data_IF_016639464550
#
_entry.id   IF_016639464550
#
_cell.length_a   1.000
_cell.length_b   1.000
_cell.length_c   1.000
_cell.angle_alpha   90.00
_cell.angle_beta   90.00
_cell.angle_gamma   90.00
#
_symmetry.space_group_name_H-M   'P 1'
#
loop_
_entity.id
_entity.type
_entity.pdbx_description
1 polymer ?
#
# COMPACT_ATOMS: atom_id res chain seq x y z
N UNK A 1 40.04 14.94 -17.02
CA UNK A 1 39.59 13.71 -16.52
C UNK A 1 38.98 14.12 -15.58
N UNK A 2 39.27 15.29 -14.21
CA UNK A 2 38.62 15.74 -13.15
C UNK A 2 37.05 16.39 -13.40
N UNK A 3 36.70 16.65 -14.14
CA UNK A 3 35.73 17.50 -15.22
C UNK A 3 34.95 16.43 -15.64
N UNK A 4 35.02 15.71 -16.40
CA UNK A 4 34.30 14.03 -16.60
C UNK A 4 33.90 13.17 -15.52
N UNK A 5 34.97 13.10 -14.56
CA UNK A 5 34.43 12.39 -13.37
C UNK A 5 33.46 13.64 -12.31
N UNK A 6 33.23 14.36 -12.48
CA UNK A 6 32.31 15.88 -12.08
C UNK A 6 30.76 15.29 -12.51
N UNK A 7 31.25 15.52 -13.79
CA UNK A 7 30.08 15.50 -14.27
C UNK A 7 28.92 13.88 -14.13
N UNK A 8 29.64 13.21 -14.33
CA UNK A 8 29.13 11.39 -13.68
C UNK A 8 28.80 11.43 -12.42
N UNK A 9 29.20 11.99 -11.56
CA UNK A 9 29.07 11.93 -10.19
C UNK A 9 27.48 12.67 -9.79
N UNK A 10 27.44 14.05 -10.50
CA UNK A 10 26.27 14.51 -10.55
C UNK A 10 25.67 14.12 -11.18
N UNK A 11 25.35 13.66 -12.78
CA UNK A 11 24.37 12.99 -13.14
C UNK A 11 23.90 12.14 -12.15
N UNK A 12 24.63 11.08 -11.28
CA UNK A 12 24.42 9.88 -10.51
C UNK A 12 23.42 10.04 -9.25
N UNK A 13 23.84 11.29 -8.88
CA UNK A 13 23.30 12.47 -7.70
C UNK A 13 22.15 12.71 -8.14
N UNK A 14 22.02 13.45 -9.04
CA UNK A 14 20.65 13.65 -10.43
C UNK A 14 19.60 11.88 -10.16
N UNK A 15 20.05 11.30 -10.26
CA UNK A 15 19.12 9.62 -11.08
C UNK A 15 18.84 9.18 -9.68
N UNK A 16 19.88 9.39 -8.51
CA UNK A 16 19.20 8.68 -7.38
C UNK A 16 18.33 9.53 -6.37
N UNK A 17 18.52 11.22 -6.68
CA UNK A 17 17.47 12.24 -6.31
C UNK A 17 16.02 12.11 -6.85
N UNK A 18 16.13 12.26 -8.17
CA UNK A 18 15.05 12.02 -9.04
C UNK A 18 14.34 10.77 -8.58
N UNK A 19 14.67 9.60 -8.32
CA UNK A 19 14.16 7.95 -8.49
C UNK A 19 13.75 8.13 -7.07
N UNK A 20 14.67 8.25 -5.92
CA UNK A 20 13.97 8.84 -4.31
C UNK A 20 12.69 9.23 -4.12
N UNK A 21 12.82 11.04 -5.04
CA UNK A 21 11.22 11.66 -5.15
C UNK A 21 10.18 10.65 -6.17
N UNK A 22 10.39 9.87 -6.95
CA UNK A 22 9.90 9.75 -7.48
C UNK A 22 8.99 8.07 -7.19
N UNK A 23 9.41 7.60 -6.14
CA UNK A 23 9.50 6.28 -5.22
C UNK A 23 8.54 6.84 -4.09
N UNK A 24 8.77 8.14 -3.04
CA UNK A 24 8.32 8.41 -1.92
C UNK A 24 7.22 9.94 -2.24
N UNK A 25 7.37 10.72 -2.94
CA UNK A 25 6.30 11.54 -3.32
C UNK A 25 5.06 10.58 -4.24
N UNK A 26 3.72 11.72 -3.80
CA UNK A 26 2.56 11.01 -4.43
C UNK A 26 1.59 10.21 -3.64
N UNK A 27 1.41 10.12 -2.32
CA UNK A 27 0.79 9.37 -1.29
C UNK A 27 1.40 8.06 -1.48
N UNK A 28 1.93 7.84 -1.38
CA UNK A 28 2.59 6.11 -0.64
C UNK A 28 1.95 5.65 0.83
N UNK A 29 1.50 4.68 0.88
CA UNK A 29 1.23 4.17 1.87
C UNK A 29 1.90 2.93 2.91
N UNK A 30 1.60 2.97 4.19
CA UNK A 30 2.57 1.85 5.09
C UNK A 30 1.57 0.90 5.22
N UNK A 31 2.11 0.17 4.47
CA UNK A 31 1.50 -1.68 4.96
C UNK A 31 1.95 -2.28 5.84
N UNK A 32 1.60 -2.42 7.03
CA UNK A 32 1.57 -3.19 7.99
C UNK A 32 1.48 -4.99 7.72
N UNK A 33 2.18 -5.73 7.68
CA UNK A 33 2.11 -7.45 7.59
C UNK A 33 2.64 -8.13 8.97
N UNK A 34 2.38 -9.44 9.11
CA UNK A 34 2.35 -10.40 10.26
C UNK A 34 3.46 -11.09 9.74
N UNK A 35 4.59 -11.06 10.23
CA UNK A 35 5.47 -12.37 9.82
C UNK A 35 5.59 -13.63 10.15
N UNK A 36 5.77 -14.45 9.79
CA UNK A 36 5.54 -16.13 10.06
C UNK A 36 6.33 -16.19 11.93
N UNK A 37 7.15 -15.30 12.39
CA UNK A 37 7.94 -15.31 13.60
C UNK A 37 6.87 -14.44 14.69
N UNK A 38 5.75 -13.95 14.24
CA UNK A 38 4.39 -13.22 14.89
C UNK A 38 4.90 -12.13 14.88
N UNK A 39 6.11 -10.99 14.90
CA UNK A 39 6.48 -9.82 14.23
C UNK A 39 5.72 -8.86 13.26
N UNK A 40 5.73 -7.45 13.45
CA UNK A 40 5.19 -6.97 12.20
C UNK A 40 6.44 -6.11 11.78
N UNK A 41 6.18 -6.14 10.19
CA UNK A 41 6.80 -5.52 9.21
C UNK A 41 5.61 -4.05 8.67
N UNK A 42 6.30 -3.16 8.68
CA UNK A 42 5.94 -1.57 8.28
C UNK A 42 6.73 -1.86 7.02
N UNK A 43 6.40 -1.64 5.92
CA UNK A 43 6.46 -1.26 4.51
C UNK A 43 5.65 -0.42 3.60
N UNK A 44 7.09 0.53 3.01
CA UNK A 44 6.12 1.87 2.21
C UNK A 44 5.56 1.07 0.56
N UNK A 45 4.38 1.41 0.48
CA UNK A 45 3.83 0.61 -1.03
C UNK A 45 3.19 1.36 -2.03
N UNK A 46 3.50 1.67 -2.80
CA UNK A 46 2.22 2.43 -3.71
C UNK A 46 0.71 1.53 -3.81
N UNK A 47 -0.19 2.76 -4.18
CA UNK A 47 -1.60 2.05 -3.62
C UNK A 47 -2.07 3.16 -4.44
N UNK A 48 -3.66 2.25 -5.21
CA UNK A 48 -4.74 3.09 -5.78
C UNK A 48 -6.20 2.75 -5.19
N UNK A 49 -7.18 3.43 -5.19
CA UNK A 49 -8.14 3.61 -4.79
C UNK A 49 -8.90 3.14 -6.78
N UNK A 50 -9.99 2.64 -6.33
CA UNK A 50 -11.13 2.00 -7.51
C UNK A 50 -12.37 1.33 -7.14
N UNK A 51 -13.26 2.74 -7.48
CA UNK A 51 -14.59 2.05 -7.03
C UNK A 51 -14.94 1.83 -5.43
N UNK A 52 -14.58 2.65 -4.70
CA UNK A 52 -14.14 2.30 -3.10
C UNK A 52 -13.56 1.30 -2.41
N UNK A 53 -12.36 0.58 -4.00
CA UNK A 53 -11.87 -0.55 -3.30
C UNK A 53 -10.40 0.22 -3.43
N UNK A 54 -9.12 -0.76 -2.26
CA UNK A 54 -7.73 0.01 -2.13
C UNK A 54 -7.09 -1.37 -2.81
N UNK A 55 -6.30 -1.02 -3.83
CA UNK A 55 -5.38 -1.74 -4.97
C UNK A 55 -4.21 -1.72 -4.49
N UNK A 56 -3.39 -2.62 -3.95
CA UNK A 56 -1.09 -2.24 -3.70
C UNK A 56 -1.09 -3.18 -4.69
N UNK A 57 0.31 -2.82 -4.93
CA UNK A 57 1.46 -3.71 -6.11
C UNK A 57 2.17 -4.39 -5.29
N UNK A 58 2.48 -5.08 -5.81
CA UNK A 58 3.72 -6.37 -5.18
C UNK A 58 4.32 -6.18 -6.24
N UNK A 59 6.06 -5.38 -6.68
CA UNK A 59 6.27 -4.96 -7.66
C UNK A 59 7.61 -6.65 -7.71
N UNK A 60 7.45 -7.30 -7.11
CA UNK A 60 7.92 -8.56 -7.23
C UNK A 60 7.38 -9.85 -6.73
N UNK A 61 7.06 -11.21 -6.77
CA UNK A 61 6.22 -11.99 -6.11
C UNK A 61 7.42 -12.50 -4.86
N UNK A 62 8.85 -11.94 -5.00
CA UNK A 62 9.42 -12.32 -4.00
C UNK A 62 9.36 -11.37 -2.74
N UNK A 63 8.86 -10.06 -2.78
CA UNK A 63 8.67 -8.78 -2.12
C UNK A 63 7.99 -9.52 -0.74
N UNK A 64 9.19 -9.39 0.56
CA UNK A 64 9.26 -9.53 1.76
C UNK A 64 7.41 -9.31 2.72
N UNK A 65 6.67 -8.39 2.25
CA UNK A 65 5.43 -8.03 2.59
C UNK A 65 4.35 -8.96 2.08
N UNK A 66 4.80 -9.03 0.79
CA UNK A 66 3.89 -10.16 0.20
C UNK A 66 3.69 -11.70 0.34
N UNK A 67 4.77 -12.14 0.73
CA UNK A 67 5.01 -13.39 1.19
C UNK A 67 4.25 -13.23 2.68
N UNK A 68 4.49 -12.61 3.78
CA UNK A 68 3.52 -12.24 4.87
C UNK A 68 2.17 -12.71 4.49
N UNK A 69 1.51 -11.83 3.46
CA UNK A 69 0.10 -12.00 3.40
C UNK A 69 -0.14 -12.91 2.83
N UNK A 70 0.69 -14.24 2.19
CA UNK A 70 -0.16 -15.15 1.69
C UNK A 70 -0.10 -16.29 2.86
N UNK A 71 1.02 -16.31 3.96
CA UNK A 71 0.41 -17.19 5.27
C UNK A 71 -0.71 -16.31 6.26
N UNK A 72 -0.59 -14.54 6.45
CA UNK A 72 -1.52 -13.90 7.20
C UNK A 72 -2.04 -12.97 6.44
N UNK A 73 -3.32 -13.08 5.85
CA UNK A 73 -3.81 -12.30 4.82
C UNK A 73 -4.38 -11.21 5.62
N UNK A 74 -4.70 -10.82 6.73
CA UNK A 74 -5.14 -9.48 7.57
C UNK A 74 -3.65 -8.67 7.26
N UNK A 75 -4.38 -7.48 7.14
CA UNK A 75 -3.12 -6.13 7.12
C UNK A 75 -3.84 -5.01 7.85
N UNK A 76 -2.72 -4.02 8.03
CA UNK A 76 -3.21 -2.52 8.71
C UNK A 76 -2.60 -1.94 7.32
N UNK A 77 -3.16 -1.15 6.97
CA UNK A 77 -3.00 0.36 5.65
C UNK A 77 -2.90 1.02 6.54
N UNK A 78 -2.04 2.17 6.35
CA UNK A 78 -1.94 3.37 7.15
C UNK A 78 -2.07 4.41 5.61
N UNK A 79 -3.12 5.49 5.22
CA UNK A 79 -3.32 6.15 4.53
C UNK A 79 -3.00 7.38 5.02
N UNK A 80 -1.80 8.71 4.45
CA UNK A 80 -2.03 9.82 5.50
C UNK A 80 -2.15 9.58 6.81
N UNK A 81 -1.91 8.64 7.49
CA UNK A 81 -1.57 8.52 8.92
C UNK A 81 -2.60 8.02 9.63
N UNK A 82 -3.64 7.62 8.35
CA UNK A 82 -5.12 6.94 8.93
C UNK A 82 -5.16 5.54 8.82
N UNK A 83 -5.14 5.08 9.97
CA UNK A 83 -5.06 3.52 9.67
C UNK A 83 -6.53 2.80 9.35
N UNK A 84 -6.44 1.72 8.69
CA UNK A 84 -7.55 1.11 8.13
C UNK A 84 -7.24 -0.26 8.01
N UNK A 85 -8.28 -1.44 9.02
CA UNK A 85 -7.74 -3.19 8.85
C UNK A 85 -8.59 -3.37 7.39
N UNK A 86 -7.43 -4.69 6.68
CA UNK A 86 -8.13 -5.25 5.68
C UNK A 86 -7.80 -6.47 5.39
N UNK A 87 -7.99 -7.52 4.61
CA UNK A 87 -8.02 -8.54 3.86
C UNK A 87 -7.14 -8.19 2.75
N UNK A 88 -6.02 -8.38 2.86
CA UNK A 88 -5.41 -8.65 1.45
C UNK A 88 -5.33 -9.82 0.70
N UNK A 89 -5.97 -9.60 -0.58
CA UNK A 89 -6.28 -10.82 -1.70
C UNK A 89 -5.55 -10.40 -2.60
N UNK A 90 -4.67 -11.69 -3.22
CA UNK A 90 -3.50 -11.15 -4.07
C UNK A 90 -4.40 -11.63 -5.43
N UNK A 91 -4.61 -10.93 -6.78
CA UNK A 91 -4.80 -11.20 -7.69
C UNK A 91 -3.81 -11.54 -8.49
N UNK A 92 -3.73 -12.92 -9.23
CA UNK A 92 -2.40 -13.59 -9.90
C UNK A 92 -2.73 -13.58 -11.31
N UNK A 93 -4.10 -13.61 -11.79
CA UNK A 93 -4.13 -13.37 -13.21
C UNK A 93 -3.96 -12.15 -13.91
N UNK A 94 -3.42 -12.16 -15.55
CA UNK A 94 -2.97 -11.21 -16.09
C UNK A 94 -3.88 -10.07 -16.06
N UNK A 95 -5.21 -10.21 -15.90
CA UNK A 95 -6.09 -8.97 -15.72
C UNK A 95 -5.82 -7.98 -14.27
N UNK A 96 -5.73 -8.82 -13.69
CA UNK A 96 -5.14 -7.98 -12.07
C UNK A 96 -3.79 -7.30 -12.22
N UNK A 97 -2.72 -7.91 -13.40
CA UNK A 97 -1.67 -7.26 -13.30
C UNK A 97 -2.29 -5.51 -14.06
N UNK A 98 -2.38 -6.31 -15.41
CA UNK A 98 -3.41 -4.88 -16.06
C UNK A 98 -3.95 -3.34 -15.57
N UNK A 99 -5.01 -4.47 -14.56
CA UNK A 99 -5.84 -3.33 -13.72
C UNK A 99 -4.66 -2.41 -12.68
N UNK A 100 -3.75 -3.54 -12.26
CA UNK A 100 -3.23 -2.38 -11.31
C UNK A 100 -2.17 -1.85 -11.85
N UNK A 101 -1.75 -1.81 -12.94
CA UNK A 101 -0.74 -1.08 -13.50
C UNK A 101 -1.65 0.17 -14.34
N UNK A 102 -2.66 -0.22 -14.72
CA UNK A 102 -3.61 1.03 -15.37
C UNK A 102 -3.84 1.56 -13.95
N UNK A 103 -4.36 1.49 -13.06
CA UNK A 103 -4.92 2.26 -11.53
C UNK A 103 -3.13 3.24 -11.25
N UNK A 104 -2.17 2.49 -10.89
CA UNK A 104 -0.89 3.55 -10.82
C UNK A 104 -0.56 4.12 -11.89
N UNK A 105 -0.44 3.89 -12.94
CA UNK A 105 -0.49 5.19 -14.29
C UNK A 105 -1.25 6.29 -14.04
N UNK A 106 -1.87 5.58 -13.58
CA UNK A 106 -3.58 7.42 -13.73
C UNK A 106 -3.22 7.76 -12.68
N UNK A 107 -2.40 7.16 -11.50
CA UNK A 107 -2.37 8.10 -9.93
C UNK A 107 -1.08 8.86 -10.04
N UNK A 108 0.06 7.68 -10.40
CA UNK A 108 1.25 8.63 -10.57
C UNK A 108 1.63 8.88 -12.06
N UNK A 109 1.58 8.96 -13.31
CA UNK A 109 1.65 9.70 -13.98
C UNK A 109 3.18 9.05 -14.37
N UNK A 110 3.81 10.36 -14.97
CA UNK A 110 5.10 10.31 -15.30
C UNK A 110 6.28 9.36 -14.28
N UNK A 111 5.79 9.70 -13.18
CA UNK A 111 6.68 8.59 -11.95
C UNK A 111 6.49 7.29 -11.99
N UNK A 112 5.10 6.78 -12.91
CA UNK A 112 4.98 5.40 -13.17
C UNK A 112 5.74 5.04 -13.61
N UNK A 113 5.64 5.69 -14.91
CA UNK A 113 6.91 5.68 -16.46
C UNK A 113 8.24 5.75 -15.84
N UNK A 114 8.44 6.72 -14.90
CA UNK A 114 9.83 6.54 -14.66
C UNK A 114 10.26 4.80 -14.25
N UNK A 115 9.15 4.30 -13.24
CA UNK A 115 9.38 3.44 -12.58
C UNK A 115 10.02 2.30 -13.11
N UNK A 116 8.62 2.22 -14.19
CA UNK A 116 9.08 1.29 -14.72
C UNK A 116 9.73 1.41 -15.52
N UNK A 117 10.45 2.14 -16.60
CA UNK A 117 11.52 2.62 -17.22
C UNK A 117 12.69 1.59 -16.60
N UNK A 118 13.21 1.72 -14.83
CA UNK A 118 13.84 1.56 -13.96
C UNK A 118 13.77 -0.28 -13.41
N UNK A 119 13.23 -0.80 -13.28
CA UNK A 119 12.07 -1.71 -12.84
C UNK A 119 11.66 -2.29 -13.89
N UNK A 120 11.73 -3.72 -13.60
CA UNK A 120 10.97 -4.77 -14.46
C UNK A 120 9.81 -4.88 -14.04
N UNK A 121 8.47 -4.66 -14.10
CA UNK A 121 7.08 -4.61 -13.66
C UNK A 121 6.40 -5.60 -14.14
N UNK A 122 6.76 -6.60 -15.23
CA UNK A 122 6.33 -7.51 -15.55
C UNK A 122 6.08 -8.32 -14.65
N UNK A 123 6.39 -8.51 -13.76
CA UNK A 123 5.90 -9.75 -13.22
C UNK A 123 5.29 -9.33 -11.81
N UNK A 124 4.76 -8.04 -11.64
CA UNK A 124 3.98 -7.40 -10.33
C UNK A 124 2.69 -7.98 -10.27
N UNK A 125 2.21 -8.39 -9.10
CA UNK A 125 1.29 -9.23 -8.60
C UNK A 125 0.32 -7.60 -7.89
N UNK A 126 -1.28 -7.60 -8.44
CA UNK A 126 -2.04 -6.99 -7.78
C UNK A 126 -2.72 -7.73 -6.18
N UNK A 127 -2.96 -6.72 -5.66
CA UNK A 127 -3.19 -6.71 -3.90
C UNK A 127 -4.47 -6.17 -4.00
N UNK A 128 -5.76 -6.73 -4.08
CA UNK A 128 -7.30 -6.08 -3.24
C UNK A 128 -7.13 -6.23 -2.24
N UNK A 129 -7.68 -5.14 -1.17
CA UNK A 129 -7.97 -4.61 -0.12
C UNK A 129 -9.23 -5.29 0.23
N UNK A 130 -9.86 -5.86 0.91
CA UNK A 130 -11.06 -6.20 1.38
C UNK A 130 -11.39 -4.89 2.84
N UNK A 131 -12.14 -4.38 2.84
CA UNK A 131 -12.28 -3.58 4.39
C UNK A 131 -12.74 -4.68 5.08
N UNK A 132 -12.40 -4.94 6.29
CA UNK A 132 -12.67 -5.71 7.62
C UNK A 132 -13.67 -4.62 8.86
N UNK A 133 -15.06 -4.86 8.56
CA UNK A 133 -16.09 -4.30 9.07
C UNK A 133 -16.03 -4.94 10.40
N UNK A 134 -16.30 -3.50 11.25
CA UNK A 134 -16.42 -4.02 12.85
C UNK A 134 -16.26 -5.10 13.65
N UNK A 135 -17.73 -5.68 13.05
CA UNK A 135 -18.10 -7.30 13.60
C UNK A 135 -16.48 -8.29 13.92
N UNK A 136 -15.35 -8.09 13.15
CA UNK A 136 -14.79 -8.89 13.23
C UNK A 136 -13.63 -8.46 14.05
N UNK A 137 -13.17 -7.04 14.44
CA UNK A 137 -12.22 -6.19 15.12
C UNK A 137 -11.99 -6.88 16.52
N UNK A 138 -13.10 -7.28 17.68
CA UNK A 138 -13.05 -8.08 19.05
C UNK A 138 -12.33 -9.40 18.45
N UNK A 139 -11.74 -9.78 16.75
CA UNK A 139 -10.91 -11.48 17.10
C UNK A 139 -9.65 -10.79 16.26
N UNK A 140 -9.30 -9.42 16.43
CA UNK A 140 -7.40 -9.42 16.57
C UNK A 140 -6.72 -9.84 17.37
N UNK A 141 -6.01 -11.24 16.57
CA UNK A 141 -5.15 -12.37 16.96
C UNK A 141 -4.78 -11.79 18.54
N UNK A 142 -4.71 -12.73 19.12
CA UNK A 142 -3.43 -12.38 20.42
C UNK A 142 -1.99 -11.74 20.04
N UNK A 143 -1.52 -10.57 20.27
CA UNK A 143 -0.24 -10.53 19.76
C UNK A 143 -0.04 -9.01 19.34
N UNK A 144 -1.56 -8.62 18.91
CA UNK A 144 -1.39 -7.53 18.26
C UNK A 144 -1.17 -6.07 19.32
N UNK A 145 -0.11 -4.88 19.18
CA UNK A 145 -0.20 -3.73 19.63
C UNK A 145 -1.23 -3.01 20.72
N UNK A 146 -1.14 -2.91 21.54
CA UNK A 146 -2.74 -2.54 22.46
C UNK A 146 -2.98 -1.09 22.00
N UNK A 147 -2.19 -0.49 21.30
CA UNK A 147 -2.03 1.08 20.52
C UNK A 147 -2.65 0.93 19.21
N UNK A 148 -2.31 -0.09 18.50
CA UNK A 148 -3.23 -0.60 17.13
C UNK A 148 -4.65 -0.83 17.41
N UNK A 149 -4.94 -1.58 18.35
CA UNK A 149 -6.55 -1.98 19.20
C UNK A 149 -7.33 -0.29 19.51
N UNK A 150 -6.66 0.58 19.93
CA UNK A 150 -7.18 1.57 20.54
C UNK A 150 -7.77 2.61 19.31
N UNK A 151 -6.79 2.36 18.67
CA UNK A 151 -6.79 3.20 17.08
C UNK A 151 -7.83 2.58 15.93
N UNK A 152 -7.85 1.47 15.96
CA UNK A 152 -8.82 0.90 14.90
C UNK A 152 -10.42 0.99 15.72
N UNK A 153 -10.33 1.05 17.24
CA UNK A 153 -11.98 1.37 17.65
C UNK A 153 -12.38 2.46 17.65
N UNK A 154 -11.21 3.63 17.47
CA UNK A 154 -11.68 5.25 17.28
C UNK A 154 -12.13 5.51 16.07
N UNK A 155 -11.38 4.82 15.16
CA UNK A 155 -11.86 5.05 13.71
C UNK A 155 -13.22 4.61 13.63
N UNK A 156 -13.43 3.16 14.16
CA UNK A 156 -14.84 2.93 13.78
C UNK A 156 -15.85 3.57 14.26
N UNK A 157 -15.70 4.42 15.48
CA UNK A 157 -16.71 4.86 16.26
C UNK A 157 -17.31 6.47 15.64
N UNK A 158 -16.28 6.85 14.70
CA UNK A 158 -16.69 8.08 13.61
C UNK A 158 -17.79 7.86 12.57
N UNK A 159 -18.02 6.61 11.84
CA UNK A 159 -18.37 6.35 11.00
C UNK A 159 -19.64 5.91 11.01
N UNK A 160 -20.15 5.95 12.40
CA UNK A 160 -21.69 4.82 13.02
C UNK A 160 -22.46 6.86 13.40
N UNK A 161 -21.95 7.81 13.15
CA UNK A 161 -22.56 9.14 13.29
C UNK A 161 -22.92 9.65 11.96
N UNK A 162 -23.31 9.34 11.10
CA UNK A 162 -24.12 10.31 10.06
C UNK A 162 -25.54 10.15 10.60
N UNK A 163 -25.90 11.33 10.58
CA UNK A 163 -27.38 12.05 11.00
C UNK A 163 -28.06 11.91 9.92
N UNK A 164 -28.91 10.68 10.49
CA UNK A 164 -30.62 10.23 9.93
C UNK A 164 -31.01 11.41 8.92
N UNK A 165 -31.19 11.22 7.40
CA UNK A 165 -31.96 12.82 6.88
C UNK A 165 -33.17 12.74 7.55
N UNK A 166 -33.97 13.48 8.31
CA UNK A 166 -35.17 13.71 8.70
C UNK A 166 -36.08 13.39 7.36
N UNK A 167 -36.62 12.47 6.74
CA UNK A 167 -37.60 12.99 5.40
C UNK A 167 -38.93 13.82 6.54
N UNK A 168 -38.83 14.74 5.97
CA UNK A 168 -40.40 15.61 6.21
C UNK A 168 -41.29 15.68 5.73
N UNK A 169 -42.43 15.28 6.08
CA UNK A 169 -44.02 15.70 5.80
C UNK A 169 -44.08 16.61 4.53
#
# INVERSE_FOLDING_TARGET
>A
MKRALLVVVLLLLAFVSVTGWALESGGVAVVETRRPDGSTRSTHVWYAANKGELWLEAGAPGNSWFEDIQTSPRVVLHIEGKPGVYVAEPIRDPSGHDQIRGLLRQKYGLRDWWVALIFDTSRSVAVRLMPQTESHVGALAPGWPSVMRASVAAAGSRRARLPRSRAGD
#
